data_IF_662812291206
#
_entry.id   IF_662812291206
#
_cell.length_a   1.000
_cell.length_b   1.000
_cell.length_c   1.000
_cell.angle_alpha   90.00
_cell.angle_beta   90.00
_cell.angle_gamma   90.00
#
_symmetry.space_group_name_H-M   'P 1'
#
loop_
_entity.id
_entity.type
_entity.pdbx_description
1 polymer ?
#
# COMPACT_ATOMS: atom_id res chain seq x y z
N UNK A 1 -4.75 -17.89 -4.70
CA UNK A 1 -4.81 -16.65 -3.90
C UNK A 1 -4.20 -15.95 -4.84
N UNK A 2 -4.94 -14.53 -4.70
CA UNK A 2 -4.57 -13.98 -5.89
C UNK A 2 -2.93 -13.26 -4.86
N UNK A 3 -1.85 -12.87 -6.51
CA UNK A 3 -0.46 -12.13 -5.92
C UNK A 3 -0.41 -11.03 -4.77
N UNK A 4 -1.33 -9.94 -4.56
CA UNK A 4 -1.62 -8.95 -3.76
C UNK A 4 -1.83 -9.54 -2.28
N UNK A 5 -2.67 -10.57 -2.27
CA UNK A 5 -2.92 -10.76 -1.08
C UNK A 5 -1.82 -11.77 -0.43
N UNK A 6 -1.39 -12.60 -0.87
CA UNK A 6 0.07 -13.45 -0.68
C UNK A 6 1.00 -12.17 -0.58
N UNK A 7 1.57 -10.96 -0.73
CA UNK A 7 2.39 -9.80 -0.65
C UNK A 7 1.88 -9.34 0.46
N UNK A 8 0.94 -8.77 1.14
CA UNK A 8 -0.10 -8.47 2.46
C UNK A 8 0.20 -8.94 3.31
N UNK A 9 -0.09 -10.82 2.93
CA UNK A 9 0.05 -11.43 4.40
C UNK A 9 1.43 -11.86 4.82
N UNK A 10 2.55 -11.80 4.05
CA UNK A 10 4.18 -11.70 4.32
C UNK A 10 4.54 -10.62 4.69
N UNK A 11 4.05 -8.96 4.42
CA UNK A 11 4.04 -8.25 5.26
C UNK A 11 3.28 -8.14 6.53
N UNK A 12 1.79 -8.70 6.54
CA UNK A 12 1.56 -8.14 7.83
C UNK A 12 2.41 -9.47 9.15
N UNK A 13 2.37 -10.85 8.31
CA UNK A 13 3.56 -11.60 9.19
C UNK A 13 4.79 -11.04 9.64
N UNK A 14 5.47 -10.16 9.25
CA UNK A 14 6.65 -9.31 9.03
C UNK A 14 7.63 -10.83 8.45
N UNK A 15 7.68 -11.66 7.51
CA UNK A 15 8.32 -12.19 6.63
C UNK A 15 8.69 -11.26 5.36
N UNK A 16 10.20 -11.61 5.14
CA UNK A 16 10.32 -11.10 3.71
C UNK A 16 9.75 -11.01 2.84
N UNK A 17 9.83 -10.37 1.87
CA UNK A 17 9.25 -10.34 0.34
C UNK A 17 10.17 -11.13 -0.58
N UNK A 18 10.24 -12.00 -1.03
CA UNK A 18 11.33 -12.72 -2.01
C UNK A 18 10.54 -13.14 -3.43
N UNK A 19 10.86 -12.75 -4.23
CA UNK A 19 10.68 -13.03 -5.93
C UNK A 19 9.17 -12.05 -5.85
N UNK A 20 9.20 -10.91 -5.22
CA UNK A 20 7.76 -9.68 -5.66
C UNK A 20 8.51 -10.06 -7.20
N UNK A 21 6.51 -10.26 -7.90
CA UNK A 21 6.54 -9.95 -9.07
C UNK A 21 5.67 -8.59 -9.11
N UNK A 22 5.88 -7.81 -9.71
CA UNK A 22 5.30 -6.19 -10.19
C UNK A 22 3.98 -6.37 -10.40
N UNK A 23 3.11 -5.55 -9.94
CA UNK A 23 1.52 -5.85 -9.85
C UNK A 23 1.51 -4.46 -10.95
N UNK A 24 0.93 -4.78 -11.84
CA UNK A 24 0.61 -3.64 -12.98
C UNK A 24 -1.13 -3.07 -12.36
N UNK A 25 -1.17 -2.00 -12.23
CA UNK A 25 -2.79 -1.48 -12.02
C UNK A 25 -3.32 -0.84 -13.03
N UNK A 26 -4.26 -0.67 -13.19
CA UNK A 26 -5.38 0.13 -14.32
C UNK A 26 -6.46 0.38 -13.16
N UNK A 27 -6.45 2.21 -14.18
CA UNK A 27 -7.55 2.77 -13.75
C UNK A 27 -7.12 3.39 -12.09
N UNK A 28 -6.00 3.18 -11.71
CA UNK A 28 -5.85 3.91 -10.10
C UNK A 28 -4.19 4.65 -10.23
N UNK A 29 -4.22 6.33 -9.79
CA UNK A 29 -3.38 6.75 -9.67
C UNK A 29 -2.39 6.33 -8.57
N UNK A 30 -0.80 7.00 -8.91
CA UNK A 30 -0.35 6.74 -7.60
C UNK A 30 -0.97 7.60 -6.28
N UNK A 31 -1.89 8.43 -6.56
CA UNK A 31 -2.15 8.98 -4.70
C UNK A 31 -2.97 7.62 -4.11
N UNK A 32 -3.87 6.60 -5.16
CA UNK A 32 -4.42 5.93 -4.45
C UNK A 32 -3.88 4.32 -3.95
N UNK A 33 -2.60 4.57 -4.38
CA UNK A 33 -1.72 3.20 -4.19
C UNK A 33 -0.57 4.02 -2.71
N UNK A 34 -0.56 5.49 -2.51
CA UNK A 34 -0.53 6.02 -1.65
C UNK A 34 -0.97 6.01 -0.43
N UNK A 35 -2.66 6.25 -0.23
CA UNK A 35 -3.71 5.67 0.26
C UNK A 35 -3.92 4.19 1.03
N UNK A 36 -3.71 3.37 -0.05
CA UNK A 36 -3.70 1.80 0.51
C UNK A 36 -2.82 1.28 1.17
N UNK A 37 -1.47 1.89 0.89
CA UNK A 37 -0.46 1.49 1.95
C UNK A 37 -0.29 2.51 3.08
N UNK A 38 -0.66 3.41 3.20
CA UNK A 38 -1.43 4.19 4.52
C UNK A 38 -2.71 3.09 5.38
N UNK A 39 -3.48 2.75 4.52
CA UNK A 39 -4.52 1.55 5.17
C UNK A 39 -4.04 0.38 5.29
N UNK A 40 -3.16 -0.38 5.10
CA UNK A 40 -2.34 -1.50 5.42
C UNK A 40 -1.52 -0.98 5.94
N UNK A 41 -0.65 -0.28 6.66
CA UNK A 41 0.39 -0.05 7.45
C UNK A 41 -0.63 0.23 9.19
N UNK A 42 -1.57 1.36 8.55
CA UNK A 42 -2.39 1.57 9.79
C UNK A 42 -3.65 0.46 10.35
N UNK A 43 -3.68 -0.47 9.93
CA UNK A 43 -4.08 -1.97 9.71
C UNK A 43 -3.81 -2.99 10.79
N UNK A 44 -2.10 -3.11 10.35
CA UNK A 44 -1.69 -3.91 10.94
C UNK A 44 -0.72 -3.53 12.07
N UNK A 45 -0.32 -2.20 12.20
CA UNK A 45 0.42 -1.56 12.72
C UNK A 45 2.35 -2.40 12.96
N UNK A 46 2.31 -3.27 12.20
CA UNK A 46 3.31 -4.18 12.34
C UNK A 46 4.83 -3.61 11.59
N UNK A 47 5.54 -2.54 12.04
CA UNK A 47 6.92 -2.28 12.01
C UNK A 47 6.47 -0.50 11.57
N UNK A 48 7.60 -0.13 10.76
CA UNK A 48 7.60 1.51 10.54
C UNK A 48 7.18 1.98 9.02
N UNK A 49 6.81 2.98 8.55
CA UNK A 49 5.98 3.40 7.44
C UNK A 49 7.12 4.03 6.52
N UNK A 50 8.60 3.26 6.74
CA UNK A 50 9.32 3.02 5.94
C UNK A 50 9.42 1.30 5.66
N UNK A 51 9.16 0.50 6.05
CA UNK A 51 8.31 -0.89 5.90
C UNK A 51 7.68 -0.97 4.54
N UNK A 52 6.22 -0.41 5.00
CA UNK A 52 5.21 0.06 3.87
C UNK A 52 5.55 0.44 2.96
N UNK A 53 6.61 1.99 2.70
CA UNK A 53 7.13 2.47 1.58
C UNK A 53 7.74 1.44 0.81
N UNK A 54 8.64 0.27 1.67
CA UNK A 54 9.53 0.12 0.69
C UNK A 54 8.69 -1.51 0.11
N UNK A 55 7.58 -1.29 0.60
CA UNK A 55 6.63 -2.68 -0.07
C UNK A 55 5.65 -2.00 -1.13
N UNK A 56 5.21 -0.72 -1.38
CA UNK A 56 4.73 -0.67 -2.13
C UNK A 56 5.56 -0.28 -3.36
N UNK A 57 7.21 0.29 -3.01
CA UNK A 57 7.70 0.40 -4.19
C UNK A 57 8.31 -1.45 -4.27
N UNK A 58 8.70 -2.19 -4.26
CA UNK A 58 8.23 -3.55 -4.66
C UNK A 58 7.19 -3.98 -5.60
N UNK A 59 6.51 -3.92 -4.83
CA UNK A 59 4.73 -4.84 -5.06
C UNK A 59 4.54 -3.77 -6.56
N UNK A 60 4.72 -2.28 -6.47
CA UNK A 60 3.67 -1.68 -7.49
C UNK A 60 4.90 -0.81 -8.47
N UNK A 61 6.41 -1.38 -8.55
CA UNK A 61 7.28 -1.39 -9.08
C UNK A 61 7.23 -0.36 -10.57
N UNK A 62 6.41 -0.68 -10.97
CA UNK A 62 6.23 -0.02 -12.54
C UNK A 62 5.54 1.62 -12.19
N UNK A 63 4.82 1.88 -11.01
CA UNK A 63 4.34 3.14 -10.58
C UNK A 63 5.41 3.66 -10.16
N UNK A 64 6.32 3.19 -9.22
CA UNK A 64 7.07 3.70 -8.29
C UNK A 64 8.40 3.49 -9.11
N UNK A 65 8.80 3.25 -10.00
CA UNK A 65 10.09 3.19 -10.66
C UNK A 65 11.14 4.14 -10.09
N UNK A 66 10.75 5.28 -10.59
CA UNK A 66 11.58 6.43 -9.96
C UNK A 66 10.96 7.59 -9.09
N UNK A 67 10.41 6.70 -8.36
CA UNK A 67 10.30 7.57 -7.16
C UNK A 67 10.95 7.25 -5.92
N UNK A 68 11.86 8.04 -5.36
CA UNK A 68 12.51 7.22 -3.55
C UNK A 68 11.39 7.02 -2.72
N UNK A 69 11.72 5.57 -1.67
CA UNK A 69 10.93 5.38 -0.80
C UNK A 69 10.73 6.17 0.16
N UNK A 70 11.51 7.80 0.51
CA UNK A 70 11.74 8.20 1.69
C UNK A 70 10.11 9.34 0.83
N UNK A 71 10.01 9.49 -0.76
CA UNK A 71 8.73 10.34 -1.44
C UNK A 71 7.73 9.64 -0.98
N UNK A 72 7.35 8.16 -1.00
CA UNK A 72 6.52 7.29 -0.83
C UNK A 72 6.25 7.74 0.43
N UNK A 73 7.30 7.82 1.52
CA UNK A 73 6.51 8.07 2.87
C UNK A 73 5.87 9.34 3.10
N UNK A 74 6.34 10.15 2.78
CA UNK A 74 5.79 11.19 2.76
C UNK A 74 4.41 11.91 2.44
N UNK A 75 4.46 10.73 1.39
CA UNK A 75 2.82 11.09 0.62
C UNK A 75 1.82 10.10 1.00
N UNK A 76 2.14 9.14 2.00
CA UNK A 76 1.35 8.04 1.99
C UNK A 76 -0.34 8.67 2.64
N UNK A 77 -0.56 10.21 3.50
CA UNK A 77 -1.17 10.67 3.71
C UNK A 77 -2.14 12.11 2.77
N UNK A 78 -1.16 12.14 1.82
CA UNK A 78 -1.30 13.50 0.74
C UNK A 78 -2.88 13.36 0.54
N UNK A 79 -3.89 14.36 0.63
CA UNK A 79 -4.76 14.55 -0.40
C UNK A 79 -6.33 13.90 0.02
N UNK A 80 -6.19 13.73 1.73
CA UNK A 80 -6.89 12.85 2.30
C UNK A 80 -8.40 12.29 1.83
N UNK A 81 -9.06 13.26 1.15
CA UNK A 81 -10.16 13.64 0.85
C UNK A 81 -10.73 12.85 -0.91
N UNK A 82 -8.91 12.68 -1.89
CA UNK A 82 -8.93 12.55 -3.04
C UNK A 82 -8.78 10.84 -3.49
N UNK A 83 -9.11 10.36 -4.37
CA UNK A 83 -8.46 9.01 -4.89
C UNK A 83 -9.61 8.53 -4.99
N UNK A 84 -9.68 7.17 -5.30
CA UNK A 84 -10.45 6.04 -6.11
C UNK A 84 -10.70 5.23 -4.54
N UNK A 85 -9.10 5.42 -3.97
CA UNK A 85 -9.04 4.87 -2.65
C UNK A 85 -8.88 5.49 -1.75
N UNK A 86 -9.74 6.11 -0.46
CA UNK A 86 -9.98 6.48 0.54
C UNK A 86 -8.85 6.16 1.35
N UNK A 87 -8.70 7.41 2.38
CA UNK A 87 -7.77 6.78 3.55
C UNK A 87 -8.91 6.46 4.46
N UNK A 88 -9.07 5.41 5.48
CA UNK A 88 -9.77 4.85 6.41
C UNK A 88 -8.86 4.62 8.04
N UNK A 89 -9.54 5.26 8.66
CA UNK A 89 -9.02 5.29 10.20
C UNK A 89 -8.77 4.25 11.00
N UNK A 90 -10.01 3.35 10.40
CA UNK A 90 -10.27 1.89 10.75
C UNK A 90 -10.78 1.10 9.45
N UNK A 91 -10.46 -0.07 9.23
CA UNK A 91 -10.42 -0.92 8.15
C UNK A 91 -11.93 -1.81 8.56
N UNK A 92 -12.20 -2.34 9.64
CA UNK A 92 -13.54 -2.54 11.04
C UNK A 92 -14.58 -1.76 10.71
N UNK A 93 -14.59 -0.20 10.20
CA UNK A 93 -15.40 0.71 10.23
C UNK A 93 -16.18 0.64 8.81
N UNK A 94 -15.47 0.24 7.97
CA UNK A 94 -15.74 0.16 6.32
C UNK A 94 -16.52 -1.38 6.39
N UNK A 95 -17.88 -1.34 6.19
CA UNK A 95 -18.97 -2.21 5.89
C UNK A 95 -18.93 -1.90 4.55
N UNK A 96 -18.68 -3.21 3.69
CA UNK A 96 -18.40 -3.61 2.79
C UNK A 96 -19.65 -3.52 2.36
N UNK A 97 -20.35 -2.45 2.11
CA UNK A 97 -22.11 -2.63 1.12
C UNK A 97 -21.78 -3.40 -0.22
N UNK A 98 -22.22 -5.05 -0.70
CA UNK A 98 -22.82 -5.58 -1.65
C UNK A 98 -23.25 -4.77 -2.86
#
# INVERSE_FOLDING_TARGET
MLKLCEYIELYSAKLPLSHVEPINIKGLVALDLFHFGWNIWNHFRVGKQDEISQFLKQVFATTFKDVEVGSIKSHLRDDEKKGTIPIVQSLSDHQITE
#
